data_IF_859071176962
#
_entry.id   IF_859071176962
#
_cell.length_a   1.000
_cell.length_b   1.000
_cell.length_c   1.000
_cell.angle_alpha   90.00
_cell.angle_beta   90.00
_cell.angle_gamma   90.00
#
_symmetry.space_group_name_H-M   'P 1'
#
loop_
_entity.id
_entity.type
_entity.pdbx_description
1 polymer ?
#
# COMPACT_ATOMS: atom_id res chain seq x y z
N UNK A 1 -0.36 -25.83 -10.89
CA UNK A 1 -0.67 -24.19 -10.70
C UNK A 1 0.78 -23.09 -10.63
N UNK A 2 0.50 -22.34 -11.48
CA UNK A 2 1.08 -21.13 -11.71
C UNK A 2 1.31 -20.22 -10.47
N UNK A 3 2.60 -19.64 -10.05
CA UNK A 3 2.79 -18.23 -9.23
C UNK A 3 2.33 -17.07 -9.73
N UNK A 4 1.37 -16.04 -9.53
CA UNK A 4 1.53 -15.01 -10.05
C UNK A 4 1.60 -13.89 -8.97
N UNK A 5 3.01 -13.05 -8.71
CA UNK A 5 3.24 -12.33 -8.36
C UNK A 5 3.40 -10.91 -8.34
N UNK A 6 2.41 -9.85 -8.20
CA UNK A 6 2.36 -8.26 -8.06
C UNK A 6 3.40 -7.62 -7.45
N UNK A 7 4.34 -6.88 -8.29
CA UNK A 7 5.02 -5.69 -7.49
C UNK A 7 5.08 -4.28 -7.49
N UNK A 8 4.78 -3.14 -6.91
CA UNK A 8 4.60 -1.83 -7.21
C UNK A 8 6.13 -1.85 -7.78
N UNK A 9 6.38 -0.65 -8.62
CA UNK A 9 7.42 0.07 -9.34
C UNK A 9 8.40 0.92 -8.31
N UNK A 10 7.88 1.36 -7.35
CA UNK A 10 7.92 1.90 -6.21
C UNK A 10 8.71 1.10 -5.13
N UNK A 11 8.41 0.07 -5.18
CA UNK A 11 8.78 -0.96 -4.39
C UNK A 11 10.47 -1.24 -4.96
N UNK A 12 10.96 -1.28 -6.19
CA UNK A 12 12.19 -2.29 -6.33
C UNK A 12 13.01 -0.93 -6.58
N UNK A 13 14.11 -1.72 -5.80
CA UNK A 13 15.43 -1.14 -5.70
C UNK A 13 16.10 -0.58 -7.39
N UNK A 14 16.81 0.83 -7.41
CA UNK A 14 17.47 1.48 -8.15
C UNK A 14 18.59 0.97 -8.37
N UNK A 15 19.33 0.10 -9.04
CA UNK A 15 20.83 0.04 -9.59
C UNK A 15 21.26 0.50 -10.65
N UNK A 16 22.07 0.28 -10.68
CA UNK A 16 23.19 0.73 -12.20
C UNK A 16 23.13 -0.74 -13.31
N UNK A 17 23.30 -0.32 -14.18
CA UNK A 17 23.17 -1.45 -15.73
C UNK A 17 23.79 -2.38 -15.36
N UNK A 18 25.30 -2.68 -14.66
CA UNK A 18 26.32 -3.59 -14.63
C UNK A 18 26.41 -4.04 -13.41
N UNK A 19 25.18 -4.72 -12.79
CA UNK A 19 24.94 -5.03 -11.69
C UNK A 19 23.77 -6.42 -11.48
N UNK A 20 23.63 -6.91 -10.91
CA UNK A 20 23.10 -8.48 -10.61
C UNK A 20 21.83 -8.02 -10.72
N UNK A 21 21.58 -7.01 -9.99
CA UNK A 21 20.32 -6.43 -9.88
C UNK A 21 19.64 -6.78 -7.87
N UNK A 22 18.05 -6.87 -7.81
CA UNK A 22 18.44 -7.41 -6.60
C UNK A 22 16.76 -8.55 -6.55
N UNK A 23 16.54 -9.24 -5.52
CA UNK A 23 15.87 -10.00 -5.77
C UNK A 23 14.06 -9.97 -5.59
N UNK A 24 13.50 -9.39 -6.54
CA UNK A 24 12.23 -9.82 -6.43
C UNK A 24 11.17 -10.17 -5.66
N UNK A 25 11.73 -11.76 -6.37
CA UNK A 25 10.83 -13.11 -5.40
C UNK A 25 12.07 -14.06 -5.08
N UNK A 26 11.48 -15.12 -4.39
CA UNK A 26 12.15 -16.83 -4.42
C UNK A 26 11.14 -17.37 -4.82
N UNK A 27 12.30 -18.39 -6.37
CA UNK A 27 11.69 -19.06 -6.17
C UNK A 27 11.89 -20.54 -5.62
N UNK A 28 11.56 -21.57 -5.29
CA UNK A 28 11.53 -22.82 -5.24
C UNK A 28 12.81 -23.46 -5.47
N UNK A 29 13.35 -24.77 -5.75
CA UNK A 29 14.71 -25.24 -6.33
C UNK A 29 14.38 -25.44 -8.11
N UNK A 30 13.36 -26.00 -8.00
CA UNK A 30 12.75 -26.49 -9.26
C UNK A 30 12.13 -25.38 -10.19
N UNK A 31 11.45 -24.53 -9.58
CA UNK A 31 10.64 -23.32 -10.13
C UNK A 31 11.52 -22.00 -10.58
N UNK A 32 10.82 -21.93 -11.92
CA UNK A 32 11.68 -20.48 -13.05
C UNK A 32 10.48 -19.67 -13.11
N UNK A 33 10.87 -18.51 -13.24
CA UNK A 33 10.27 -17.47 -14.09
C UNK A 33 9.94 -17.86 -15.34
N UNK A 34 9.01 -17.98 -16.10
CA UNK A 34 8.44 -17.95 -17.66
C UNK A 34 7.92 -16.89 -18.17
N UNK A 35 7.42 -15.95 -17.38
CA UNK A 35 7.97 -14.39 -18.32
C UNK A 35 7.11 -13.41 -16.84
N UNK A 36 6.89 -11.99 -17.54
CA UNK A 36 7.00 -11.03 -17.50
C UNK A 36 6.16 -9.46 -17.94
N UNK A 37 5.16 -9.07 -17.88
CA UNK A 37 4.35 -8.23 -17.92
C UNK A 37 3.92 -6.67 -17.10
N UNK A 38 4.48 -5.83 -18.17
CA UNK A 38 3.63 -4.67 -17.35
C UNK A 38 2.51 -4.63 -17.24
N UNK A 39 2.24 -4.01 -16.19
CA UNK A 39 0.31 -3.29 -15.81
C UNK A 39 0.63 -2.03 -15.71
N UNK A 40 0.23 -1.26 -16.94
CA UNK A 40 -0.28 -0.23 -16.78
C UNK A 40 -1.30 0.54 -15.59
N UNK A 41 -1.58 0.66 -14.47
CA UNK A 41 -2.21 1.15 -13.80
C UNK A 41 -2.30 2.81 -14.34
N UNK A 42 -3.77 2.99 -13.89
CA UNK A 42 -3.73 4.42 -14.67
C UNK A 42 -3.54 5.34 -13.02
N UNK A 43 -2.78 6.17 -13.75
CA UNK A 43 -2.42 7.60 -12.87
C UNK A 43 -3.70 8.20 -11.47
N UNK A 44 -3.12 8.03 -10.73
CA UNK A 44 -3.88 8.76 -9.38
C UNK A 44 -4.70 10.32 -10.09
N UNK A 45 -3.97 10.78 -11.05
CA UNK A 45 -4.41 11.83 -11.27
C UNK A 45 -5.26 12.22 -12.91
N UNK A 46 -5.37 10.88 -13.53
CA UNK A 46 -6.36 10.16 -14.43
C UNK A 46 -7.52 9.68 -14.43
N UNK A 47 -8.00 9.58 -12.58
CA UNK A 47 -9.06 9.29 -12.03
C UNK A 47 -10.34 10.10 -11.72
N UNK A 48 -8.92 11.71 -11.75
CA UNK A 48 -9.95 12.88 -10.78
C UNK A 48 -10.91 13.90 -12.23
N UNK A 49 -10.68 12.91 -13.64
CA UNK A 49 -11.43 13.93 -14.61
C UNK A 49 -13.05 13.76 -14.45
N UNK A 50 -13.46 12.71 -14.04
CA UNK A 50 -14.55 12.40 -14.10
C UNK A 50 -15.64 11.94 -12.64
N UNK A 51 -15.12 12.46 -11.72
CA UNK A 51 -15.29 12.44 -9.92
C UNK A 51 -15.81 13.81 -9.74
N UNK A 52 -17.15 13.78 -9.69
CA UNK A 52 -17.55 15.43 -8.85
C UNK A 52 -17.00 15.04 -7.18
N UNK A 53 -16.89 15.85 -6.88
CA UNK A 53 -16.47 15.94 -5.67
C UNK A 53 -17.84 16.29 -4.55
N UNK A 54 -18.10 15.25 -4.01
CA UNK A 54 -18.95 15.37 -3.01
C UNK A 54 -17.89 15.50 -1.88
N UNK A 55 -17.82 16.47 -1.10
CA UNK A 55 -16.64 16.97 0.07
C UNK A 55 -17.91 15.92 1.37
N UNK A 56 -17.45 15.12 1.65
CA UNK A 56 -18.07 14.59 3.04
C UNK A 56 -17.29 15.16 3.83
N UNK A 57 -17.59 16.53 4.82
CA UNK A 57 -17.43 16.86 6.11
C UNK A 57 -17.60 16.02 7.19
N UNK A 58 -16.11 15.82 7.22
CA UNK A 58 -16.10 14.83 8.74
C UNK A 58 -16.35 15.60 9.96
N UNK A 59 -17.46 15.66 10.54
CA UNK A 59 -17.84 16.21 11.89
C UNK A 59 -16.75 15.34 12.76
N UNK A 60 -15.83 15.93 13.46
CA UNK A 60 -14.96 15.48 14.82
C UNK A 60 -15.48 15.57 15.81
N UNK A 61 -16.02 14.34 16.46
CA UNK A 61 -16.91 14.16 17.87
C UNK A 61 -15.55 14.57 18.50
N UNK A 62 -16.20 15.54 19.91
CA UNK A 62 -14.78 15.55 21.24
C UNK A 62 -15.34 14.40 21.97
N UNK A 63 -13.91 14.09 22.42
CA UNK A 63 -14.05 12.99 23.28
C UNK A 63 -13.91 13.53 25.14
N UNK A 64 -14.74 13.29 25.49
CA UNK A 64 -14.63 13.10 26.75
C UNK A 64 -13.71 13.86 27.51
N UNK A 65 -14.41 14.20 28.56
CA UNK A 65 -13.92 14.76 30.12
C UNK A 65 -15.23 14.12 31.04
N UNK A 66 -14.53 12.92 31.49
CA UNK A 66 -15.55 12.24 33.00
C UNK A 66 -14.67 12.34 34.21
N UNK A 67 -14.79 13.58 34.78
CA UNK A 67 -14.02 13.71 36.10
C UNK A 67 -14.62 12.17 37.07
N UNK A 68 -13.43 11.40 37.39
CA UNK A 68 -13.40 10.64 38.22
C UNK A 68 -13.78 10.92 39.63
N UNK A 69 -14.95 11.11 40.17
CA UNK A 69 -15.24 11.52 41.68
C UNK A 69 -14.66 10.50 42.67
N UNK A 70 -14.26 10.55 43.50
CA UNK A 70 -14.39 10.11 45.25
C UNK A 70 -14.23 8.27 45.27
N UNK A 71 -12.92 7.94 46.08
CA UNK A 71 -13.12 7.31 47.29
C UNK A 71 -12.60 7.67 48.48
N UNK A 72 -13.15 8.12 49.56
CA UNK A 72 -12.92 8.82 50.71
C UNK A 72 -13.07 7.62 51.49
N UNK A 73 -11.71 7.12 52.11
CA UNK A 73 -12.04 5.86 53.19
C UNK A 73 -11.10 6.55 54.38
N UNK A 74 -12.03 6.98 55.62
CA UNK A 74 -11.68 6.34 56.71
C UNK A 74 -13.21 5.76 57.38
#
# INVERSE_FOLDING_TARGET
GGTLVRTRVAEVSRVGRNTQGVTLIRTTEDEKVVGLQRIDEPDEDDIIEDAEITEVENTETPAADSEQGDSSEE
#
